data_IF_430877770842
#
_entry.id   IF_430877770842
#
_cell.length_a   1.000
_cell.length_b   1.000
_cell.length_c   1.000
_cell.angle_alpha   90.00
_cell.angle_beta   90.00
_cell.angle_gamma   90.00
#
_symmetry.space_group_name_H-M   'P 1'
#
loop_
_entity.id
_entity.type
_entity.pdbx_description
1 polymer ?
#
# COMPACT_ATOMS: atom_id res chain seq x y z
N UNK A 1 -14.38 19.42 -2.92
CA UNK A 1 -14.43 20.48 -1.93
C UNK A 1 -15.29 20.06 -0.63
N UNK A 2 -14.81 19.89 0.17
CA UNK A 2 -16.03 19.90 1.87
C UNK A 2 -17.18 21.22 1.65
N UNK A 3 -18.16 21.01 2.58
CA UNK A 3 -18.78 22.22 2.76
C UNK A 3 -18.68 23.14 3.21
N UNK A 4 -17.64 23.37 3.57
CA UNK A 4 -16.58 24.41 3.63
C UNK A 4 -15.51 25.46 3.25
N UNK A 5 -15.44 24.57 2.00
CA UNK A 5 -14.73 25.23 0.63
C UNK A 5 -13.13 24.71 0.84
N UNK A 6 -12.64 23.95 1.74
CA UNK A 6 -11.49 23.33 2.36
C UNK A 6 -11.07 22.75 1.18
N UNK A 7 -9.89 22.35 0.31
CA UNK A 7 -9.34 21.14 0.02
C UNK A 7 -8.16 20.46 0.92
N UNK A 8 -8.91 19.48 1.11
CA UNK A 8 -8.50 18.58 2.22
C UNK A 8 -7.60 17.64 1.03
N UNK A 9 -6.81 17.11 1.73
CA UNK A 9 -6.13 15.91 0.81
C UNK A 9 -6.15 14.70 2.25
N UNK A 10 -6.60 13.53 1.79
CA UNK A 10 -6.91 12.44 2.34
C UNK A 10 -5.46 11.43 1.73
N UNK A 11 -4.33 10.97 2.99
CA UNK A 11 -3.74 10.34 2.85
C UNK A 11 -3.86 9.20 3.91
N UNK A 12 -4.08 7.99 3.39
CA UNK A 12 -4.19 6.57 4.35
C UNK A 12 -3.17 5.40 4.30
N UNK A 13 -2.72 5.51 5.42
CA UNK A 13 -1.74 4.05 5.78
C UNK A 13 -2.27 3.35 6.90
N UNK A 14 -1.32 2.62 7.35
CA UNK A 14 -1.68 1.16 8.07
C UNK A 14 -1.30 0.24 7.88
N UNK A 15 -0.56 -1.01 7.55
CA UNK A 15 -0.65 -2.15 7.41
C UNK A 15 -0.67 -2.64 5.74
N UNK A 16 -1.37 -1.53 4.69
CA UNK A 16 -1.37 -2.04 3.54
C UNK A 16 -0.31 -2.50 2.66
N UNK A 17 -0.69 -3.31 1.73
CA UNK A 17 0.73 -4.27 1.03
C UNK A 17 0.34 -4.70 -0.28
N UNK A 18 -0.67 -4.87 -0.76
CA UNK A 18 -1.46 -5.05 -2.07
C UNK A 18 -2.23 -4.18 -2.81
N UNK A 19 -1.62 -4.44 -4.21
CA UNK A 19 -2.65 -3.38 -5.01
C UNK A 19 -3.89 -2.87 -4.51
N UNK A 20 -4.99 -4.77 -3.89
CA UNK A 20 -6.41 -4.43 -3.54
C UNK A 20 -6.37 -3.97 -1.98
N UNK A 21 -5.04 -3.81 -1.68
CA UNK A 21 -5.59 -2.68 -0.27
C UNK A 21 -5.42 -1.69 -0.99
N UNK A 22 -4.72 -1.11 -1.77
CA UNK A 22 -4.64 0.33 -2.44
C UNK A 22 -5.85 0.98 -3.14
N UNK A 23 -6.55 0.03 -3.85
CA UNK A 23 -7.86 -0.01 -4.88
C UNK A 23 -9.00 0.33 -3.60
N UNK A 24 -9.15 -0.37 -2.28
CA UNK A 24 -10.19 -0.16 -1.57
C UNK A 24 -10.04 1.11 -0.94
N UNK A 25 -8.32 1.47 -0.75
CA UNK A 25 -8.45 2.88 0.25
C UNK A 25 -8.43 3.51 -0.75
N UNK A 26 -8.33 4.26 -2.12
CA UNK A 26 -8.64 4.82 -3.07
C UNK A 26 -10.29 4.92 -3.35
N UNK A 27 -10.73 3.46 -3.39
CA UNK A 27 -12.71 4.09 -3.81
C UNK A 27 -13.18 4.37 -2.35
N UNK A 28 -12.35 4.20 -1.03
CA UNK A 28 -13.07 4.76 0.11
C UNK A 28 -12.47 6.23 0.35
N UNK A 29 -12.22 7.08 -0.91
CA UNK A 29 -11.98 8.22 -0.75
C UNK A 29 -10.58 8.99 -0.50
N UNK A 30 -9.49 7.75 -0.09
CA UNK A 30 -7.97 8.13 -0.46
C UNK A 30 -7.52 8.76 -1.54
N UNK A 31 -6.43 10.03 -1.47
CA UNK A 31 -5.88 10.53 -2.50
C UNK A 31 -4.92 9.58 -2.45
N UNK A 32 -3.73 9.66 -1.73
CA UNK A 32 -2.52 8.54 -1.80
C UNK A 32 -2.95 7.78 -0.86
N UNK A 33 -1.89 6.55 -1.12
CA UNK A 33 -1.66 5.42 -0.29
C UNK A 33 -0.09 5.95 0.54
N UNK A 34 -0.23 6.03 1.88
CA UNK A 34 1.57 5.46 1.99
C UNK A 34 1.52 4.09 3.05
N UNK A 35 3.28 3.69 2.28
CA UNK A 35 3.22 2.08 2.45
C UNK A 35 4.57 2.49 3.15
N UNK A 36 4.92 1.68 3.80
CA UNK A 36 6.29 1.30 4.46
C UNK A 36 6.41 0.36 4.34
N UNK A 37 5.93 -1.20 5.61
CA UNK A 37 6.67 -2.12 5.53
C UNK A 37 6.28 -2.90 4.42
N UNK A 38 5.36 -2.94 3.49
CA UNK A 38 5.51 -3.45 2.45
C UNK A 38 6.57 -3.15 1.30
N UNK A 39 6.86 -1.92 1.23
CA UNK A 39 8.66 -1.80 0.40
C UNK A 39 9.50 -2.56 1.21
N UNK A 40 9.55 -2.56 2.38
CA UNK A 40 10.29 -3.22 3.54
C UNK A 40 10.95 -4.84 2.28
N UNK A 41 9.80 -4.97 3.34
CA UNK A 41 9.23 -6.62 2.83
C UNK A 41 10.10 -6.74 1.20
N UNK A 42 9.30 -6.11 0.77
CA UNK A 42 10.06 -6.32 -1.19
C UNK A 42 11.59 -5.92 -0.82
N UNK A 43 12.27 -5.60 -0.27
CA UNK A 43 13.37 -5.37 -0.19
C UNK A 43 14.13 -6.39 0.43
N UNK A 44 13.44 -6.70 1.23
CA UNK A 44 14.02 -8.40 1.99
C UNK A 44 13.86 -8.72 3.54
N UNK A 45 12.97 -7.42 4.00
CA UNK A 45 12.92 -7.40 5.32
C UNK A 45 11.98 -8.61 5.87
N UNK A 46 12.42 -10.14 6.39
CA UNK A 46 12.02 -10.61 7.03
C UNK A 46 11.36 -10.35 8.86
N UNK A 47 11.18 -9.21 8.62
CA UNK A 47 10.05 -9.05 9.69
C UNK A 47 10.40 -9.67 11.10
N UNK A 48 11.72 -9.38 11.62
CA UNK A 48 12.11 -10.12 12.96
C UNK A 48 11.73 -8.61 13.81
N UNK A 49 11.53 -7.73 13.74
CA UNK A 49 11.32 -6.84 14.88
C UNK A 49 11.89 -5.80 15.97
N UNK A 50 13.35 -6.05 15.36
CA UNK A 50 14.51 -6.25 16.25
C UNK A 50 15.04 -4.55 15.64
N UNK A 51 14.30 -4.09 14.93
CA UNK A 51 15.34 -2.51 14.14
C UNK A 51 15.47 -1.58 15.07
N UNK A 52 14.80 -1.22 16.17
CA UNK A 52 15.46 -0.53 17.67
C UNK A 52 16.75 -0.81 17.98
N UNK A 53 16.69 -1.98 18.17
CA UNK A 53 18.32 -2.88 18.89
C UNK A 53 19.43 -2.35 17.99
N UNK A 54 19.13 -2.14 16.43
CA UNK A 54 20.18 -1.54 15.60
C UNK A 54 21.07 -2.99 15.30
N UNK A 55 20.60 -4.23 15.59
CA UNK A 55 20.86 -5.86 15.14
C UNK A 55 20.36 -6.48 14.09
N UNK A 56 19.97 -5.59 13.19
CA UNK A 56 19.29 -6.17 12.18
C UNK A 56 19.62 -7.34 11.18
N UNK A 57 19.56 -8.72 11.04
CA UNK A 57 19.99 -9.82 10.39
C UNK A 57 20.23 -9.72 9.13
N UNK A 58 19.69 -8.77 8.68
CA UNK A 58 19.17 -8.72 6.84
C UNK A 58 20.20 -7.51 6.70
N UNK A 59 21.02 -6.52 7.68
CA UNK A 59 21.52 -5.55 6.93
C UNK A 59 21.00 -4.12 6.93
N UNK A 60 19.20 -3.77 7.05
CA UNK A 60 18.75 -2.55 6.79
C UNK A 60 18.96 -1.64 7.90
N UNK A 61 18.67 -2.45 8.99
CA UNK A 61 18.72 -1.15 10.33
C UNK A 61 19.80 -1.74 11.55
N UNK A 62 20.64 -1.23 11.12
CA UNK A 62 21.65 -1.73 11.50
C UNK A 62 22.92 -0.55 11.33
N UNK A 63 24.11 -0.13 11.90
CA UNK A 63 25.14 0.60 12.13
C UNK A 63 26.52 -0.41 11.98
N UNK A 64 26.30 -1.52 12.18
CA UNK A 64 26.87 -2.81 12.47
C UNK A 64 27.29 -3.35 10.93
N UNK A 65 29.33 -3.08 10.70
CA UNK A 65 29.32 -3.17 9.14
C UNK A 65 29.29 -4.47 8.53
N UNK A 66 29.43 -5.58 9.79
CA UNK A 66 29.15 -7.08 9.52
C UNK A 66 27.74 -7.16 9.08
N UNK A 67 26.80 -6.57 9.96
CA UNK A 67 25.54 -6.70 9.42
C UNK A 67 24.69 -6.03 8.02
N UNK A 68 25.73 -5.04 8.06
CA UNK A 68 25.66 -4.08 6.86
C UNK A 68 25.89 -4.73 5.62
N UNK A 69 26.87 -5.03 5.67
CA UNK A 69 27.57 -5.93 4.35
C UNK A 69 26.66 -7.42 4.24
N UNK A 70 25.67 -7.58 4.73
CA UNK A 70 24.59 -8.54 4.14
C UNK A 70 23.41 -8.03 3.11
N UNK A 71 23.44 -7.06 3.14
CA UNK A 71 22.45 -6.15 2.32
C UNK A 71 23.06 -6.16 1.12
N UNK A 72 22.28 -6.75 0.18
CA UNK A 72 22.93 -6.82 -1.13
C UNK A 72 22.01 -5.29 -2.01
N UNK A 73 21.90 -4.45 -2.04
CA UNK A 73 21.35 -3.43 -2.43
C UNK A 73 20.90 -3.40 -3.78
N UNK A 74 21.85 -3.80 -4.59
CA UNK A 74 21.62 -4.07 -6.58
C UNK A 74 19.96 -4.78 -6.38
N UNK A 75 20.02 -6.06 -5.84
CA UNK A 75 19.29 -6.91 -5.76
C UNK A 75 17.98 -6.35 -5.09
N UNK A 76 18.09 -5.65 -3.89
CA UNK A 76 17.05 -5.40 -3.05
C UNK A 76 16.68 -3.95 -3.88
N UNK A 77 17.21 -3.20 -4.50
CA UNK A 77 16.51 -2.12 -5.19
C UNK A 77 16.37 -2.75 -6.24
N UNK A 78 16.05 -3.75 -7.14
CA UNK A 78 15.85 -4.51 -8.45
C UNK A 78 14.36 -5.33 -7.49
N UNK A 79 14.53 -5.68 -6.47
CA UNK A 79 13.23 -6.21 -5.73
C UNK A 79 12.07 -5.10 -5.71
N UNK A 80 12.23 -4.10 -4.97
CA UNK A 80 11.35 -2.69 -4.88
C UNK A 80 10.69 -2.74 -6.47
N UNK A 81 11.64 -2.33 -7.29
CA UNK A 81 11.40 -1.73 -8.25
C UNK A 81 9.99 -2.79 -8.70
N UNK A 82 10.31 -3.99 -9.36
CA UNK A 82 9.38 -4.80 -9.22
C UNK A 82 8.50 -5.11 -8.74
N UNK A 83 8.40 -4.87 -7.28
CA UNK A 83 7.08 -4.78 -6.41
C UNK A 83 6.36 -3.58 -6.99
N UNK A 84 6.92 -2.46 -7.18
CA UNK A 84 6.26 -1.05 -7.22
C UNK A 84 5.59 -1.31 -8.84
N UNK A 85 6.33 -1.71 -10.19
CA UNK A 85 6.28 -1.83 -11.27
C UNK A 85 4.60 -3.03 -11.23
N UNK A 86 4.79 -4.06 -10.75
CA UNK A 86 3.99 -4.69 -10.37
C UNK A 86 2.92 -4.45 -9.67
N UNK A 87 2.68 -4.00 -8.76
CA UNK A 87 1.74 -2.99 -7.76
C UNK A 87 1.05 -2.06 -8.89
N UNK A 88 1.76 -1.25 -9.20
CA UNK A 88 1.19 0.07 -10.77
C UNK A 88 0.32 -1.16 -11.88
N UNK A 89 0.94 -1.84 -12.53
CA UNK A 89 0.23 -2.59 -13.84
C UNK A 89 -1.22 -3.15 -13.34
N UNK A 90 -1.21 -3.79 -11.72
CA UNK A 90 -2.12 -4.28 -11.40
C UNK A 90 -3.49 -3.62 -10.50
N UNK A 91 -2.71 -1.97 -10.44
CA UNK A 91 -3.59 -0.90 -10.18
C UNK A 91 -4.54 -0.35 -11.18
N UNK A 92 -3.83 -0.14 -12.54
CA UNK A 92 -3.83 0.62 -13.97
C UNK A 92 -5.18 -1.30 -14.06
N UNK A 93 -5.12 -2.12 -14.06
CA UNK A 93 -5.92 -3.63 -14.53
C UNK A 93 -7.36 -3.25 -13.78
N UNK A 94 -6.97 -2.25 -12.34
CA UNK A 94 -8.43 -2.49 -11.54
C UNK A 94 -9.21 -1.45 -11.97
N UNK A 95 -8.63 -0.39 -12.66
CA UNK A 95 -9.20 0.88 -12.97
C UNK A 95 -9.92 0.39 -14.16
N UNK A 96 -9.19 -0.11 -14.95
CA UNK A 96 -9.82 -0.75 -16.61
C UNK A 96 -10.97 -1.76 -16.43
N UNK A 97 -11.08 -2.94 -15.22
CA UNK A 97 -12.00 -3.33 -15.17
C UNK A 97 -13.21 -2.98 -14.68
N UNK A 98 -13.05 -1.79 -13.86
CA UNK A 98 -14.18 -1.47 -13.46
C UNK A 98 -14.88 0.02 -14.72
N UNK A 99 -14.04 0.40 -15.24
CA UNK A 99 -14.65 0.69 -16.62
C UNK A 99 -14.08 2.65 -16.30
N UNK A 100 -13.04 2.85 -15.33
CA UNK A 100 -12.59 4.21 -15.04
C UNK A 100 -11.04 4.39 -16.40
N UNK A 101 -10.61 5.59 -15.88
CA UNK A 101 -9.92 5.96 -17.34
C UNK A 101 -8.55 6.33 -15.86
N UNK A 102 -8.76 7.07 -14.93
CA UNK A 102 -8.10 7.21 -13.95
C UNK A 102 -8.38 6.70 -12.47
N UNK A 103 -7.75 6.15 -11.28
CA UNK A 103 -7.95 5.70 -10.02
C UNK A 103 -8.47 6.66 -9.45
N UNK A 104 -8.19 7.40 -9.27
CA UNK A 104 -9.19 8.56 -8.40
C UNK A 104 -10.69 8.87 -8.89
N UNK A 105 -10.98 8.43 -10.05
CA UNK A 105 -12.60 8.19 -10.20
C UNK A 105 -13.21 7.11 -9.85
N UNK A 106 -11.95 6.27 -9.15
CA UNK A 106 -12.92 4.96 -8.51
C UNK A 106 -13.20 5.15 -7.53
N UNK A 107 -14.86 4.58 -6.60
CA UNK A 107 -15.48 4.85 -6.13
C UNK A 107 -16.15 3.67 -5.14
N UNK A 108 -17.01 4.10 -4.01
CA UNK A 108 -17.36 2.64 -3.31
C UNK A 108 -18.50 2.19 -3.88
N UNK A 109 -19.34 2.61 -5.18
CA UNK A 109 -19.81 2.14 -5.94
C UNK A 109 -19.01 0.62 -7.23
N UNK A 110 -17.47 0.52 -6.78
CA UNK A 110 -16.99 -0.32 -7.72
C UNK A 110 -16.86 -0.91 -6.51
N UNK A 111 -17.17 -1.18 -4.86
CA UNK A 111 -16.85 -1.63 -4.22
C UNK A 111 -18.52 -2.48 -3.80
N UNK A 112 -17.80 -4.00 -3.63
CA UNK A 112 -19.17 -5.11 -2.99
C UNK A 112 -18.26 -5.70 -1.64
N UNK A 113 -19.30 -6.23 -0.83
CA UNK A 113 -18.87 -6.53 0.72
C UNK A 113 -19.97 -7.88 0.56
N UNK A 114 -19.40 -9.05 1.29
CA UNK A 114 -20.82 -10.00 1.70
C UNK A 114 -20.80 -9.62 3.00
N UNK A 115 -20.09 -8.58 3.99
CA UNK A 115 -20.62 -8.62 4.85
C UNK A 115 -21.70 -7.48 5.37
N UNK A 116 -22.58 -7.88 5.74
CA UNK A 116 -23.72 -6.59 6.79
C UNK A 116 -22.97 -5.83 7.47
N UNK A 117 -22.39 -5.84 8.16
CA UNK A 117 -21.30 -4.95 9.14
C UNK A 117 -21.15 -4.07 8.20
N UNK A 118 -20.10 -4.45 7.41
CA UNK A 118 -19.26 -3.72 6.90
C UNK A 118 -20.02 -2.85 5.60
N UNK A 119 -21.39 -3.36 4.97
CA UNK A 119 -22.55 -2.31 4.43
C UNK A 119 -23.11 -1.65 4.86
N UNK A 120 -23.33 -2.14 6.21
CA UNK A 120 -24.39 -0.82 7.56
C UNK A 120 -23.30 0.10 7.45
N UNK A 121 -22.04 -0.08 8.18
CA UNK A 121 -21.08 1.09 8.57
C UNK A 121 -20.06 1.92 7.41
N UNK A 122 -20.23 1.50 6.11
CA UNK A 122 -19.45 2.24 5.04
C UNK A 122 -20.09 2.80 4.05
N UNK A 123 -21.59 1.98 4.14
CA UNK A 123 -22.34 2.16 2.89
C UNK A 123 -21.54 1.63 1.63
N UNK A 124 -20.60 0.77 2.26
CA UNK A 124 -20.45 -0.38 0.08
C UNK A 124 -21.62 -1.47 0.22
N UNK A 125 -21.94 -1.55 -0.93
CA UNK A 125 -22.98 -2.60 -1.34
C UNK A 125 -23.05 -3.96 -1.12
N UNK A 126 -23.79 -4.17 -0.06
CA UNK A 126 -24.03 -5.88 0.32
C UNK A 126 -24.00 -6.18 -1.19
N UNK A 127 -23.10 -7.77 -1.39
CA UNK A 127 -23.30 -8.41 -2.82
C UNK A 127 -24.62 -9.16 -2.67
#
# INVERSE_FOLDING_TARGET
>A
MDEHGMCQQLVITGGLRTSRDFVKAIAMGADAVAISSAALMALGCQRYRICDSGKCPIGIATQDPVLESRLDVEKGARRVANYLETTANELRSFTRITGHDDIHELSLDDLCTISSEISDNTGIRHA
#
